data_IF_577704194256
#
_entry.id   IF_577704194256
#
_cell.length_a   1.000
_cell.length_b   1.000
_cell.length_c   1.000
_cell.angle_alpha   90.00
_cell.angle_beta   90.00
_cell.angle_gamma   90.00
#
_symmetry.space_group_name_H-M   'P 1'
#
loop_
_entity.id
_entity.type
_entity.pdbx_description
1 polymer ?
2 non-polymer ?
3 non-polymer ?
4 water ?
#
# COMPACT_ATOMS: atom_id res chain seq x y z
N UNK A 1 6.07 -21.55 9.95
CA UNK A 1 7.07 -20.90 10.79
C UNK A 1 6.74 -21.16 12.27
N UNK A 2 7.78 -21.07 13.08
CA UNK A 2 7.71 -21.05 14.54
C UNK A 2 7.38 -19.61 14.99
N UNK A 3 7.89 -18.65 14.24
CA UNK A 3 7.98 -17.26 14.68
C UNK A 3 6.66 -16.50 14.69
N UNK A 4 6.63 -15.46 15.52
CA UNK A 4 5.48 -14.58 15.64
C UNK A 4 5.91 -13.11 15.68
N UNK A 5 5.02 -12.25 15.21
CA UNK A 5 5.22 -10.81 15.32
C UNK A 5 6.50 -10.33 14.66
N UNK A 6 7.21 -9.44 15.36
CA UNK A 6 8.40 -8.79 14.83
C UNK A 6 9.52 -9.77 14.42
N UNK A 7 9.61 -10.93 15.11
CA UNK A 7 10.61 -11.97 14.82
C UNK A 7 10.56 -12.50 13.38
N UNK A 8 9.38 -12.43 12.76
CA UNK A 8 9.20 -12.82 11.36
C UNK A 8 9.91 -11.90 10.37
N UNK A 9 10.35 -10.72 10.81
CA UNK A 9 10.83 -9.67 9.91
C UNK A 9 12.31 -9.36 10.00
N UNK A 10 13.07 -10.15 10.77
CA UNK A 10 14.47 -9.79 11.05
C UNK A 10 15.43 -9.95 9.86
N UNK A 11 15.03 -10.65 8.80
CA UNK A 11 15.83 -10.77 7.58
C UNK A 11 15.04 -10.28 6.36
N UNK A 12 15.41 -10.77 5.19
CA UNK A 12 14.72 -10.44 3.93
C UNK A 12 13.61 -11.45 3.73
N UNK A 13 12.40 -10.95 3.50
CA UNK A 13 11.21 -11.74 3.40
C UNK A 13 10.59 -11.62 1.98
N UNK A 14 10.26 -12.76 1.34
CA UNK A 14 9.60 -12.70 0.02
C UNK A 14 8.18 -12.17 0.15
N UNK A 15 7.78 -11.42 -0.86
CA UNK A 15 6.45 -10.81 -0.90
C UNK A 15 5.73 -11.25 -2.18
N UNK A 16 4.44 -11.52 -2.05
CA UNK A 16 3.55 -11.82 -3.19
C UNK A 16 2.32 -10.94 -3.02
N UNK A 17 1.96 -10.24 -4.09
CA UNK A 17 0.81 -9.36 -4.10
C UNK A 17 -0.14 -9.82 -5.21
N UNK A 18 -1.43 -9.92 -4.89
CA UNK A 18 -2.43 -10.25 -5.89
C UNK A 18 -3.59 -9.26 -5.77
N UNK A 19 -3.92 -8.57 -6.87
CA UNK A 19 -5.01 -7.63 -6.88
C UNK A 19 -6.01 -7.98 -7.99
N UNK A 20 -7.29 -7.99 -7.63
CA UNK A 20 -8.38 -7.97 -8.60
C UNK A 20 -9.09 -6.65 -8.50
N UNK A 21 -9.26 -5.98 -9.64
CA UNK A 21 -9.86 -4.66 -9.69
C UNK A 21 -10.98 -4.56 -10.72
N UNK A 22 -11.86 -3.58 -10.51
CA UNK A 22 -12.91 -3.25 -11.47
C UNK A 22 -13.11 -1.74 -11.41
N UNK A 23 -12.79 -1.05 -12.50
CA UNK A 23 -12.92 0.42 -12.62
C UNK A 23 -13.47 0.75 -14.02
N UNK A 24 -14.51 1.59 -14.11
CA UNK A 24 -15.02 2.08 -15.42
C UNK A 24 -15.42 0.94 -16.36
N UNK A 25 -16.01 -0.09 -15.77
CA UNK A 25 -16.42 -1.29 -16.52
C UNK A 25 -15.28 -2.16 -17.01
N UNK A 26 -14.07 -1.92 -16.49
CA UNK A 26 -12.89 -2.70 -16.91
C UNK A 26 -12.36 -3.51 -15.71
N UNK A 27 -12.52 -4.82 -15.80
CA UNK A 27 -11.96 -5.75 -14.83
C UNK A 27 -10.50 -6.01 -15.17
N UNK A 28 -9.64 -6.02 -14.16
CA UNK A 28 -8.23 -6.22 -14.36
C UNK A 28 -7.64 -6.93 -13.19
N UNK A 29 -6.46 -7.52 -13.42
CA UNK A 29 -5.71 -8.17 -12.35
C UNK A 29 -4.23 -7.75 -12.39
N UNK A 30 -3.65 -7.67 -11.21
CA UNK A 30 -2.23 -7.36 -11.07
C UNK A 30 -1.61 -8.37 -10.12
N UNK A 31 -0.43 -8.87 -10.49
CA UNK A 31 0.41 -9.71 -9.64
C UNK A 31 1.72 -8.99 -9.39
N UNK A 32 2.23 -9.11 -8.18
CA UNK A 32 3.51 -8.55 -7.84
C UNK A 32 4.36 -9.50 -7.03
N UNK A 33 5.67 -9.39 -7.21
CA UNK A 33 6.64 -10.20 -6.49
C UNK A 33 7.85 -9.36 -6.12
N UNK A 34 8.42 -9.65 -4.97
CA UNK A 34 9.65 -9.01 -4.57
C UNK A 34 10.04 -9.40 -3.17
N UNK A 35 10.66 -8.47 -2.47
CA UNK A 35 11.13 -8.77 -1.14
C UNK A 35 11.17 -7.53 -0.26
N UNK A 36 11.10 -7.76 1.04
CA UNK A 36 11.08 -6.68 2.03
C UNK A 36 12.10 -6.93 3.11
N UNK A 37 12.76 -5.86 3.55
CA UNK A 37 13.82 -5.91 4.58
C UNK A 37 13.51 -4.85 5.61
N UNK A 38 12.72 -5.22 6.61
CA UNK A 38 12.18 -4.26 7.58
C UNK A 38 13.26 -3.59 8.44
N UNK A 39 14.38 -4.26 8.60
CA UNK A 39 15.49 -3.66 9.37
C UNK A 39 15.93 -2.31 8.76
N UNK A 40 15.83 -2.20 7.44
CA UNK A 40 16.25 -1.02 6.70
C UNK A 40 15.06 -0.28 6.08
N UNK A 41 13.86 -0.77 6.37
CA UNK A 41 12.63 -0.23 5.79
C UNK A 41 12.52 -0.34 4.28
N UNK A 42 13.17 -1.36 3.68
CA UNK A 42 13.38 -1.40 2.23
C UNK A 42 12.46 -2.43 1.55
N UNK A 43 11.79 -2.01 0.48
CA UNK A 43 10.91 -2.87 -0.33
C UNK A 43 11.34 -2.77 -1.78
N UNK A 44 11.43 -3.91 -2.45
CA UNK A 44 11.70 -3.96 -3.90
C UNK A 44 10.66 -4.91 -4.52
N UNK A 45 9.86 -4.41 -5.45
CA UNK A 45 8.76 -5.17 -6.05
C UNK A 45 8.63 -4.85 -7.53
N UNK A 46 8.22 -5.86 -8.29
CA UNK A 46 7.78 -5.71 -9.66
C UNK A 46 6.34 -6.20 -9.79
N UNK A 47 5.50 -5.33 -10.36
CA UNK A 47 4.08 -5.62 -10.59
C UNK A 47 3.81 -5.77 -12.08
N UNK A 48 2.94 -6.71 -12.43
CA UNK A 48 2.54 -6.98 -13.80
C UNK A 48 1.01 -6.95 -13.86
N UNK A 49 0.46 -6.26 -14.88
CA UNK A 49 -0.96 -6.40 -15.20
C UNK A 49 -1.09 -7.67 -16.02
N UNK A 50 -1.84 -8.63 -15.48
CA UNK A 50 -1.94 -9.94 -16.09
C UNK A 50 -3.13 -10.06 -17.06
N UNK A 51 -3.92 -8.99 -17.20
CA UNK A 51 -5.08 -8.98 -18.06
C UNK A 51 -4.91 -8.07 -19.30
N UNK A 52 -3.69 -7.62 -19.57
CA UNK A 52 -3.41 -6.72 -20.70
C UNK A 52 -3.02 -5.33 -20.23
N UNK A 53 -3.67 -4.31 -20.78
CA UNK A 53 -3.40 -2.93 -20.44
C UNK A 53 -4.10 -2.57 -19.13
N UNK A 54 -3.33 -2.00 -18.21
CA UNK A 54 -3.95 -1.54 -16.98
C UNK A 54 -4.87 -0.35 -17.30
N UNK A 55 -6.15 -0.40 -16.85
CA UNK A 55 -7.10 0.66 -17.21
C UNK A 55 -7.02 1.95 -16.37
N UNK A 56 -6.14 1.98 -15.38
CA UNK A 56 -5.90 3.16 -14.58
C UNK A 56 -4.39 3.40 -14.56
N UNK A 57 -3.94 4.61 -14.15
CA UNK A 57 -2.52 4.87 -14.09
C UNK A 57 -1.84 4.09 -12.95
N UNK A 58 -0.67 3.52 -13.23
CA UNK A 58 0.07 2.77 -12.21
C UNK A 58 0.29 3.55 -10.89
N UNK A 59 0.63 4.85 -10.97
CA UNK A 59 0.84 5.58 -9.72
C UNK A 59 -0.38 5.57 -8.78
N UNK A 60 -1.59 5.46 -9.31
CA UNK A 60 -2.79 5.48 -8.47
C UNK A 60 -2.97 4.20 -7.67
N UNK A 61 -2.23 3.14 -8.03
CA UNK A 61 -2.32 1.86 -7.34
C UNK A 61 -1.20 1.61 -6.33
N UNK A 62 -0.19 2.49 -6.28
CA UNK A 62 0.96 2.25 -5.43
C UNK A 62 0.54 2.01 -3.97
N UNK A 63 -0.31 2.89 -3.42
CA UNK A 63 -0.63 2.76 -1.99
C UNK A 63 -1.43 1.47 -1.72
N UNK A 64 -2.21 1.02 -2.70
CA UNK A 64 -3.02 -0.17 -2.55
C UNK A 64 -2.14 -1.42 -2.58
N UNK A 65 -1.26 -1.45 -3.55
CA UNK A 65 -0.35 -2.55 -3.77
C UNK A 65 0.70 -2.66 -2.66
N UNK A 67 1.93 -2.91 2.31
CA UNK A 67 2.60 -3.92 3.16
C UNK A 67 3.44 -3.17 4.19
N UNK A 68 2.72 -2.38 4.98
CA UNK A 68 3.32 -1.46 5.94
C UNK A 68 3.99 -2.17 7.10
N UNK A 69 3.82 -3.51 7.18
CA UNK A 69 4.63 -4.34 8.05
C UNK A 69 6.13 -4.31 7.75
N UNK A 70 6.53 -3.83 6.57
CA UNK A 70 7.96 -3.71 6.27
C UNK A 70 8.59 -2.36 6.66
N UNK A 71 7.81 -1.51 7.34
CA UNK A 71 8.32 -0.22 7.83
C UNK A 71 9.45 -0.43 8.83
N UNK A 72 10.47 0.42 8.77
CA UNK A 72 11.47 0.45 9.83
C UNK A 72 10.94 1.26 11.01
N UNK A 73 10.69 0.58 12.13
CA UNK A 73 10.37 1.28 13.37
C UNK A 73 11.67 1.50 14.16
N UNK A 74 12.02 2.76 14.49
CA UNK A 74 13.13 2.99 15.39
C UNK A 74 12.97 2.23 16.70
N UNK A 75 14.08 1.80 17.29
CA UNK A 75 14.04 1.07 18.55
C UNK A 75 13.15 1.74 19.61
N UNK A 76 13.23 3.06 19.75
CA UNK A 76 12.42 3.80 20.73
C UNK A 76 10.94 3.78 20.42
N UNK A 77 10.56 3.39 19.20
CA UNK A 77 9.16 3.32 18.78
C UNK A 77 8.64 1.90 18.53
N UNK A 78 9.42 0.87 18.82
CA UNK A 78 8.98 -0.51 18.47
C UNK A 78 7.70 -0.97 19.16
N UNK A 79 7.35 -0.36 20.29
CA UNK A 79 6.07 -0.62 20.98
C UNK A 79 4.82 -0.11 20.23
N UNK A 80 5.05 0.65 19.15
CA UNK A 80 3.98 1.26 18.37
C UNK A 80 3.77 0.59 17.00
N UNK A 81 4.42 -0.56 16.74
CA UNK A 81 4.33 -1.25 15.47
C UNK A 81 3.21 -2.30 15.44
N UNK A 82 2.02 -1.81 15.15
CA UNK A 82 0.84 -2.64 14.99
C UNK A 82 1.03 -3.71 13.93
N UNK A 83 1.56 -3.30 12.78
CA UNK A 83 1.52 -4.15 11.61
C UNK A 83 2.23 -5.48 11.82
N UNK A 84 3.44 -5.42 12.40
CA UNK A 84 4.16 -6.68 12.64
C UNK A 84 3.54 -7.47 13.76
N UNK A 85 2.93 -6.81 14.74
CA UNK A 85 2.38 -7.50 15.91
C UNK A 85 1.21 -8.43 15.55
N UNK A 86 0.57 -8.15 14.42
CA UNK A 86 -0.56 -8.94 13.96
C UNK A 86 -0.17 -10.23 13.24
N UNK A 87 1.13 -10.39 12.97
CA UNK A 87 1.64 -11.50 12.16
C UNK A 87 1.97 -12.73 13.03
N UNK A 88 1.82 -13.96 12.52
CA UNK A 88 1.63 -14.27 11.09
C UNK A 88 0.17 -14.29 10.61
N UNK A 89 -0.78 -14.25 11.54
CA UNK A 89 -2.20 -14.38 11.19
C UNK A 89 -2.68 -13.24 10.30
N UNK A 90 -2.16 -12.05 10.55
CA UNK A 90 -2.28 -10.94 9.63
C UNK A 90 -3.33 -9.93 9.98
N UNK A 91 -3.59 -9.03 9.04
CA UNK A 91 -4.58 -7.98 9.23
C UNK A 91 -5.35 -7.72 7.98
N UNK A 92 -6.55 -7.17 8.17
CA UNK A 92 -7.33 -6.63 7.07
C UNK A 92 -7.01 -5.15 6.96
N UNK A 93 -6.74 -4.70 5.75
CA UNK A 93 -6.51 -3.29 5.44
C UNK A 93 -7.58 -2.82 4.47
N UNK A 94 -8.36 -1.84 4.90
CA UNK A 94 -9.44 -1.29 4.10
C UNK A 94 -9.17 0.18 3.86
N UNK A 95 -9.42 0.65 2.64
CA UNK A 95 -9.36 2.08 2.34
C UNK A 95 -10.51 2.55 1.47
N UNK A 96 -10.81 3.83 1.60
CA UNK A 96 -11.47 4.60 0.56
C UNK A 96 -10.48 5.67 0.15
N UNK A 97 -10.26 5.78 -1.15
CA UNK A 97 -9.33 6.77 -1.70
C UNK A 97 -10.18 7.70 -2.52
N UNK A 98 -10.26 8.96 -2.09
CA UNK A 98 -11.13 9.94 -2.76
C UNK A 98 -10.32 10.83 -3.67
N UNK A 99 -10.54 10.68 -4.97
CA UNK A 99 -9.86 11.56 -5.94
C UNK A 99 -10.66 12.82 -6.10
N UNK A 100 -10.05 13.94 -5.71
CA UNK A 100 -10.78 15.23 -5.64
C UNK A 100 -11.36 15.56 -7.01
N UNK A 101 -12.64 15.95 -7.02
CA UNK A 101 -13.38 16.28 -8.28
C UNK A 101 -13.50 15.12 -9.25
N UNK A 102 -13.40 13.91 -8.71
CA UNK A 102 -13.46 12.71 -9.53
C UNK A 102 -13.98 11.55 -8.69
N UNK A 103 -13.70 10.32 -9.09
CA UNK A 103 -14.21 9.13 -8.42
C UNK A 103 -13.43 8.69 -7.21
N UNK A 104 -13.80 7.51 -6.69
CA UNK A 104 -13.18 6.93 -5.50
C UNK A 104 -12.77 5.48 -5.75
N UNK A 105 -11.68 5.05 -5.12
CA UNK A 105 -11.37 3.62 -4.99
C UNK A 105 -11.82 3.14 -3.63
N UNK A 106 -12.43 1.96 -3.58
CA UNK A 106 -12.72 1.25 -2.35
C UNK A 106 -11.88 -0.01 -2.40
N UNK A 107 -11.06 -0.24 -1.38
CA UNK A 107 -10.15 -1.38 -1.36
C UNK A 107 -10.28 -2.19 -0.08
N UNK A 108 -10.15 -3.51 -0.23
CA UNK A 108 -10.08 -4.41 0.93
C UNK A 108 -9.00 -5.43 0.66
N UNK A 109 -8.08 -5.56 1.61
CA UNK A 109 -6.95 -6.46 1.47
C UNK A 109 -6.75 -7.25 2.75
N UNK A 110 -6.23 -8.47 2.57
CA UNK A 110 -5.75 -9.29 3.67
C UNK A 110 -4.25 -9.47 3.50
N UNK A 111 -3.50 -9.14 4.55
CA UNK A 111 -2.06 -9.21 4.56
C UNK A 111 -1.67 -10.23 5.62
N UNK A 112 -1.00 -11.30 5.22
CA UNK A 112 -0.69 -12.39 6.14
C UNK A 112 0.43 -13.25 5.60
N UNK A 113 1.06 -14.04 6.46
CA UNK A 113 2.03 -15.04 5.97
C UNK A 113 1.35 -16.29 5.40
N UNK A 114 1.90 -16.79 4.30
CA UNK A 114 1.64 -18.13 3.79
C UNK A 114 3.02 -18.79 3.70
N UNK A 115 3.37 -19.57 4.72
CA UNK A 115 4.71 -20.10 4.85
C UNK A 115 5.69 -18.95 5.10
N UNK A 116 6.76 -18.94 4.31
CA UNK A 116 7.80 -17.91 4.36
C UNK A 116 7.41 -16.61 3.68
N UNK A 117 6.33 -16.59 2.91
CA UNK A 117 6.00 -15.48 2.05
C UNK A 117 4.96 -14.59 2.69
N UNK A 118 5.18 -13.29 2.61
CA UNK A 118 4.20 -12.31 3.07
C UNK A 118 3.31 -12.03 1.88
N UNK A 119 2.00 -12.26 2.05
CA UNK A 119 1.05 -12.15 0.95
C UNK A 119 0.06 -11.02 1.20
N UNK A 120 -0.16 -10.19 0.17
CA UNK A 120 -1.16 -9.14 0.17
C UNK A 120 -2.15 -9.43 -0.95
N UNK A 121 -3.37 -9.83 -0.58
CA UNK A 121 -4.44 -10.17 -1.52
C UNK A 121 -5.49 -9.06 -1.40
N UNK A 122 -5.77 -8.42 -2.54
CA UNK A 122 -6.55 -7.18 -2.59
C UNK A 122 -7.73 -7.29 -3.56
N UNK A 123 -8.86 -6.71 -3.19
CA UNK A 123 -9.95 -6.39 -4.13
C UNK A 123 -10.13 -4.87 -4.16
N UNK A 124 -10.26 -4.33 -5.36
CA UNK A 124 -10.43 -2.91 -5.58
C UNK A 124 -11.65 -2.64 -6.45
N UNK A 125 -12.48 -1.68 -6.04
CA UNK A 125 -13.64 -1.24 -6.83
C UNK A 125 -13.55 0.26 -7.05
N UNK A 126 -13.66 0.70 -8.31
CA UNK A 126 -13.77 2.11 -8.65
C UNK A 126 -15.21 2.56 -8.69
N UNK A 127 -15.47 3.77 -8.21
CA UNK A 127 -16.81 4.35 -8.09
C UNK A 127 -16.80 5.70 -8.80
N UNK A 128 -17.70 5.88 -9.78
CA UNK A 128 -18.06 7.19 -10.33
C UNK A 128 -16.89 8.06 -10.84
N UNK A 129 -15.95 7.44 -11.54
CA UNK A 129 -14.90 8.20 -12.21
C UNK A 129 -15.38 8.91 -13.50
N UNK A 130 -14.76 10.05 -13.77
CA UNK A 130 -15.04 10.83 -14.99
C UNK A 130 -14.27 10.26 -16.15
N UNK A 131 -14.94 9.98 -17.27
CA UNK A 131 -14.23 9.43 -18.42
C UNK A 131 -13.15 10.37 -18.98
N UNK A 132 -13.39 11.69 -18.84
CA UNK A 132 -12.47 12.70 -19.34
C UNK A 132 -11.51 13.21 -18.25
N UNK A 133 -11.52 12.59 -17.07
CA UNK A 133 -10.75 13.05 -15.92
C UNK A 133 -9.31 12.53 -15.93
N UNK A 134 -8.56 12.89 -14.90
CA UNK A 134 -7.13 12.55 -14.85
C UNK A 134 -6.81 11.07 -14.73
N UNK A 135 -7.72 10.33 -14.11
CA UNK A 135 -7.49 8.93 -13.84
C UNK A 135 -7.82 8.12 -15.09
N UNK A 136 -9.01 8.32 -15.64
CA UNK A 136 -9.40 7.54 -16.80
C UNK A 136 -8.79 8.05 -18.09
N UNK A 137 -8.40 9.32 -18.11
CA UNK A 137 -7.63 9.85 -19.22
C UNK A 137 -6.17 9.40 -19.25
N UNK A 138 -5.69 8.65 -18.24
CA UNK A 138 -4.25 8.36 -18.11
C UNK A 138 -3.39 9.64 -18.28
N UNK A 139 -3.75 10.67 -17.52
CA UNK A 139 -3.03 11.97 -17.59
C UNK A 139 -1.93 12.14 -16.51
N UNK A 140 -1.68 11.11 -15.70
CA UNK A 140 -0.75 11.24 -14.58
C UNK A 140 0.64 10.91 -15.02
N UNK A 141 1.59 11.61 -14.43
CA UNK A 141 2.98 11.35 -14.66
C UNK A 141 3.39 10.10 -13.88
N UNK A 142 4.38 9.42 -14.42
CA UNK A 142 4.93 8.21 -13.83
C UNK A 142 6.05 8.59 -12.90
N UNK A 143 5.64 9.15 -11.79
CA UNK A 143 6.52 9.49 -10.70
C UNK A 143 5.71 9.43 -9.41
N UNK A 144 6.36 9.76 -8.29
CA UNK A 144 5.70 9.84 -6.99
C UNK A 144 6.32 10.96 -6.16
N UNK A 145 5.49 11.68 -5.39
CA UNK A 145 6.00 12.82 -4.59
C UNK A 145 5.57 12.86 -3.14
N UNK A 146 4.55 12.10 -2.74
CA UNK A 146 4.11 12.13 -1.34
C UNK A 146 4.82 11.09 -0.49
N UNK A 147 4.83 11.35 0.83
CA UNK A 147 5.63 10.60 1.76
C UNK A 147 4.88 10.14 3.03
N UNK A 148 4.04 10.98 3.68
CA UNK A 148 3.60 10.67 5.07
C UNK A 148 2.25 9.97 5.19
N UNK A 149 2.16 9.06 6.15
CA UNK A 149 0.90 8.38 6.52
C UNK A 149 0.71 8.59 8.01
N UNK A 150 -0.38 9.24 8.39
CA UNK A 150 -0.59 9.60 9.80
C UNK A 150 -1.45 8.54 10.47
N UNK A 151 -0.90 7.89 11.49
CA UNK A 151 -1.51 6.74 12.14
C UNK A 151 -2.05 7.11 13.54
N UNK A 152 -3.25 6.61 13.85
CA UNK A 152 -3.82 6.70 15.18
C UNK A 152 -4.43 5.35 15.56
N UNK A 153 -4.49 5.08 16.86
CA UNK A 153 -5.07 3.85 17.35
C UNK A 153 -6.57 3.90 17.19
N UNK A 154 -7.15 2.73 16.92
CA UNK A 154 -8.58 2.50 16.97
C UNK A 154 -8.80 1.38 17.98
N UNK A 155 -8.76 1.74 19.26
CA UNK A 155 -8.74 0.71 20.32
C UNK A 155 -10.01 -0.14 20.41
N UNK A 156 -11.15 0.46 20.07
CA UNK A 156 -12.43 -0.25 20.05
C UNK A 156 -12.46 -1.39 19.02
N UNK A 157 -11.66 -1.28 17.95
CA UNK A 157 -11.56 -2.32 16.95
C UNK A 157 -10.26 -3.12 17.05
N UNK A 158 -9.50 -2.90 18.14
CA UNK A 158 -8.20 -3.53 18.31
C UNK A 158 -7.30 -3.32 17.10
N UNK A 159 -7.35 -2.12 16.54
CA UNK A 159 -6.53 -1.80 15.38
C UNK A 159 -6.13 -0.36 15.26
N UNK A 160 -5.98 0.11 14.02
CA UNK A 160 -5.52 1.45 13.73
C UNK A 160 -6.34 2.04 12.61
N UNK A 161 -6.25 3.36 12.54
CA UNK A 161 -6.73 4.13 11.39
C UNK A 161 -5.60 4.98 10.89
N UNK A 162 -5.69 5.38 9.64
CA UNK A 162 -4.73 6.31 9.10
C UNK A 162 -5.42 7.21 8.10
N UNK A 163 -4.85 8.38 7.90
CA UNK A 163 -5.35 9.35 6.92
C UNK A 163 -4.16 10.07 6.33
N UNK A 164 -4.21 10.34 5.03
CA UNK A 164 -3.15 11.07 4.35
C UNK A 164 -3.60 11.42 2.96
N UNK A 165 -3.05 12.50 2.42
CA UNK A 165 -3.34 12.95 1.06
C UNK A 165 -2.15 12.66 0.17
N UNK A 166 -2.40 12.02 -0.94
CA UNK A 166 -1.40 11.83 -1.97
C UNK A 166 -1.61 12.87 -3.05
N UNK A 167 -0.50 13.38 -3.58
CA UNK A 167 -0.50 14.32 -4.70
C UNK A 167 0.06 13.62 -5.91
N UNK A 168 -0.72 13.54 -6.98
CA UNK A 168 -0.28 12.94 -8.23
C UNK A 168 -0.09 14.07 -9.26
N UNK A 169 1.14 14.25 -9.72
CA UNK A 169 1.40 15.21 -10.79
C UNK A 169 0.74 14.81 -12.09
N UNK A 170 0.11 15.79 -12.73
CA UNK A 170 -0.58 15.63 -14.00
C UNK A 170 0.30 16.22 -15.09
N UNK A 171 0.23 15.64 -16.28
CA UNK A 171 1.08 16.04 -17.44
C UNK A 171 1.06 17.55 -17.78
N UNK A 172 -0.04 18.23 -17.49
CA UNK A 172 -0.13 19.66 -17.80
C UNK A 172 0.48 20.58 -16.71
N UNK A 173 1.02 19.98 -15.65
CA UNK A 173 1.57 20.74 -14.52
C UNK A 173 0.63 20.89 -13.33
N UNK A 174 -0.64 20.52 -13.49
CA UNK A 174 -1.58 20.52 -12.36
C UNK A 174 -1.32 19.32 -11.46
N UNK A 175 -2.04 19.25 -10.35
CA UNK A 175 -1.92 18.11 -9.42
C UNK A 175 -3.31 17.55 -9.19
N UNK A 176 -3.39 16.22 -9.06
CA UNK A 176 -4.60 15.53 -8.67
C UNK A 176 -4.43 15.04 -7.24
N UNK A 177 -5.33 15.43 -6.35
CA UNK A 177 -5.28 15.04 -4.96
C UNK A 177 -6.07 13.75 -4.75
N UNK A 178 -5.56 12.90 -3.88
CA UNK A 178 -6.16 11.60 -3.54
C UNK A 178 -6.11 11.41 -2.01
N UNK A 179 -7.25 11.63 -1.34
CA UNK A 179 -7.32 11.57 0.12
C UNK A 179 -7.60 10.15 0.52
N UNK A 180 -6.70 9.59 1.31
CA UNK A 180 -6.78 8.19 1.77
C UNK A 180 -7.32 8.11 3.19
N UNK A 181 -8.36 7.31 3.35
CA UNK A 181 -8.88 6.93 4.67
C UNK A 181 -8.67 5.43 4.82
N UNK A 182 -8.00 5.03 5.90
CA UNK A 182 -7.51 3.68 6.04
C UNK A 182 -7.91 3.14 7.41
N UNK A 183 -8.24 1.85 7.47
CA UNK A 183 -8.45 1.15 8.72
C UNK A 183 -7.85 -0.24 8.63
N UNK A 184 -7.17 -0.63 9.69
CA UNK A 184 -6.60 -1.95 9.80
C UNK A 184 -7.11 -2.64 11.05
N UNK A 185 -7.46 -3.91 10.90
CA UNK A 185 -7.90 -4.74 12.03
C UNK A 185 -7.24 -6.12 11.94
N UNK A 186 -6.93 -6.71 13.09
CA UNK A 186 -6.31 -8.03 13.09
C UNK A 186 -7.26 -9.11 12.59
N UNK A 187 -6.71 -10.10 11.91
CA UNK A 187 -7.49 -11.26 11.46
C UNK A 187 -7.69 -12.24 12.61
N UNK A 188 -6.65 -12.42 13.41
CA UNK A 188 -6.72 -13.31 14.57
C UNK A 188 -7.29 -12.67 15.82
N UNK A 189 -7.30 -13.49 16.85
CA UNK A 189 -7.87 -13.23 18.13
C UNK A 189 -6.87 -12.72 19.17
N UNK A 190 -5.60 -12.69 18.76
CA UNK A 190 -4.51 -12.46 19.68
C UNK A 190 -4.23 -10.98 19.84
N UNK A 191 -3.34 -10.63 20.76
CA UNK A 191 -3.09 -9.21 21.00
C UNK A 191 -2.29 -8.53 19.89
N UNK A 192 -2.45 -7.23 19.81
CA UNK A 192 -1.67 -6.38 18.93
C UNK A 192 -1.15 -5.19 19.72
N UNK A 193 -0.14 -4.54 19.16
CA UNK A 193 0.34 -3.28 19.69
C UNK A 193 -0.52 -2.15 19.15
N UNK A 194 -1.10 -1.37 20.08
CA UNK A 194 -1.96 -0.26 19.75
C UNK A 194 -1.14 1.01 19.95
N UNK A 195 -0.86 1.73 18.85
CA UNK A 195 0.16 2.77 18.91
C UNK A 195 -0.31 4.14 19.41
N UNK A 196 0.59 4.90 19.99
CA UNK A 196 0.40 6.37 20.06
C UNK A 196 0.45 6.95 18.63
N UNK A 197 -0.07 8.17 18.49
CA UNK A 197 -0.01 8.86 17.21
C UNK A 197 1.43 8.96 16.70
N UNK A 198 1.58 8.65 15.43
CA UNK A 198 2.85 8.74 14.77
C UNK A 198 2.62 8.72 13.25
N UNK A 199 3.70 8.75 12.50
CA UNK A 199 3.58 8.65 11.05
C UNK A 199 4.63 7.77 10.44
N UNK A 200 4.33 7.32 9.22
CA UNK A 200 5.29 6.61 8.38
C UNK A 200 5.72 7.54 7.26
N UNK A 201 7.03 7.67 7.08
CA UNK A 201 7.59 8.47 6.03
C UNK A 201 8.11 7.56 4.95
N UNK A 202 7.61 7.71 3.72
CA UNK A 202 8.03 6.88 2.58
C UNK A 202 8.80 7.64 1.50
N UNK A 203 9.93 7.07 1.05
CA UNK A 203 10.70 7.57 -0.12
C UNK A 203 10.56 6.52 -1.20
N UNK A 204 10.36 6.96 -2.43
CA UNK A 204 10.07 5.99 -3.49
C UNK A 204 10.72 6.29 -4.79
N UNK A 205 10.60 5.28 -5.65
CA UNK A 205 11.10 5.38 -6.99
C UNK A 205 10.33 4.38 -7.86
N UNK A 206 9.66 4.88 -8.89
CA UNK A 206 8.95 4.08 -9.89
C UNK A 206 9.84 3.99 -11.11
N UNK A 207 9.95 2.80 -11.66
CA UNK A 207 10.72 2.58 -12.90
C UNK A 207 10.10 1.48 -13.77
N UNK A 208 10.77 1.18 -14.87
CA UNK A 208 10.38 0.15 -15.81
C UNK A 208 11.53 -0.81 -16.02
N UNK A 209 11.15 -2.07 -16.27
CA UNK A 209 12.06 -3.13 -16.72
C UNK A 209 12.17 -3.09 -18.24
N UNK A 210 13.36 -2.76 -18.79
CA UNK A 210 13.46 -2.57 -20.23
C UNK A 210 13.22 -3.84 -21.08
N UNK A 211 13.24 -5.01 -20.44
CA UNK A 211 12.97 -6.28 -21.14
C UNK A 211 11.54 -6.80 -20.98
N UNK A 212 10.69 -6.05 -20.29
CA UNK A 212 9.34 -6.49 -20.01
C UNK A 212 8.35 -5.87 -20.97
N UNK A 213 7.70 -6.72 -21.77
CA UNK A 213 6.70 -6.30 -22.74
C UNK A 213 5.29 -6.17 -22.13
N UNK A 214 5.02 -6.81 -20.98
CA UNK A 214 3.72 -6.66 -20.31
C UNK A 214 3.65 -5.30 -19.63
N UNK A 215 2.42 -4.80 -19.47
CA UNK A 215 2.21 -3.54 -18.72
C UNK A 215 2.64 -3.81 -17.26
N UNK A 216 3.54 -2.98 -16.73
CA UNK A 216 4.17 -3.27 -15.46
C UNK A 216 4.73 -2.04 -14.76
N UNK A 217 5.10 -2.24 -13.49
CA UNK A 217 5.72 -1.21 -12.66
C UNK A 217 6.75 -1.84 -11.76
N UNK A 218 7.93 -1.24 -11.72
CA UNK A 218 8.98 -1.61 -10.76
C UNK A 218 9.02 -0.53 -9.69
N UNK A 219 9.05 -0.97 -8.43
CA UNK A 219 8.97 -0.09 -7.29
C UNK A 219 10.11 -0.36 -6.32
N UNK A 220 10.77 0.71 -5.87
CA UNK A 220 11.71 0.68 -4.76
C UNK A 220 11.18 1.67 -3.73
N UNK A 221 11.07 1.22 -2.48
CA UNK A 221 10.55 2.06 -1.41
C UNK A 221 11.38 1.92 -0.16
N UNK A 222 11.51 3.04 0.56
CA UNK A 222 12.09 3.09 1.89
C UNK A 222 11.08 3.74 2.80
N UNK A 223 10.76 3.05 3.90
CA UNK A 223 9.70 3.48 4.80
C UNK A 223 10.21 3.46 6.24
N UNK A 224 10.07 4.59 6.94
CA UNK A 224 10.52 4.75 8.32
C UNK A 224 9.43 5.36 9.18
N UNK A 225 9.17 4.78 10.35
CA UNK A 225 8.26 5.37 11.34
C UNK A 225 8.96 6.55 12.04
N UNK A 226 8.18 7.57 12.36
CA UNK A 226 8.69 8.82 12.95
C UNK A 226 7.60 9.53 13.73
N UNK A 227 7.98 10.63 14.38
CA UNK A 227 7.04 11.56 15.01
C UNK A 227 6.83 11.38 16.51
N UNK A 228 7.62 10.50 17.13
CA UNK A 228 7.67 10.36 18.58
C UNK A 228 9.12 10.64 19.00
N UNK A 229 9.28 11.68 19.83
CA UNK A 229 10.56 12.27 20.25
C UNK A 229 11.62 12.33 19.16
#
# INVERSE_FOLDING_TARGET
MVSKGEELFTGVVPILVELDGDVNGHKFSVSGEGEGDATYGKLTLKFICTTGKLPVPWPTLVTTLXVQCFSRYPDHMKQHDFFKSAMPEGYVQERTIFFKDDGNYKTRAEVKFEGDTLVNRIELKGIDFKEDGNILGHKLEYNYISHNVYITADKQKNGIKANFKIRHNIEDGSVQLADHYQQNTPIGDGPVLLPDNHYLSTQSALSKDPNEKRDHMVLLEFVTAAGITLGMDELYK
#
